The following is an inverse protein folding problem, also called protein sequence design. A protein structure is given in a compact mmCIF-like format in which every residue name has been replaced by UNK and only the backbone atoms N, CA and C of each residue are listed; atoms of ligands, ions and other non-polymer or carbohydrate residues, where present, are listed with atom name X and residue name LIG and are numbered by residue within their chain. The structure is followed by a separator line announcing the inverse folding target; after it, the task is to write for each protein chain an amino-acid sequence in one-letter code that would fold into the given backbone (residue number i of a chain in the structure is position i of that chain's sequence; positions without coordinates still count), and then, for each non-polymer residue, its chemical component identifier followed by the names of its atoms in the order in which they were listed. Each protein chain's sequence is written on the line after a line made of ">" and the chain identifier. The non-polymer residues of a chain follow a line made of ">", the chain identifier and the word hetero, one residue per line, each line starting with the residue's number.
data_IF_212355207073
#
_entry.id   IF_212355207073
#
_cell.length_a   1.000
_cell.length_b   1.000
_cell.length_c   1.000
_cell.angle_alpha   90.00
_cell.angle_beta   90.00
_cell.angle_gamma   90.00
#
_symmetry.space_group_name_H-M   'P 1'
#
loop_
_entity.id
_entity.type
_entity.pdbx_description
1 polymer ?
#
# COMPACT_ATOMS: atom_id res chain seq x y z
N UNK A 1 -1.93 -30.74 6.10
CA UNK A 1 -1.48 -29.83 5.47
C UNK A 1 0.01 -29.14 5.66
N UNK A 2 1.23 -29.85 4.87
CA UNK A 2 2.60 -29.61 5.43
C UNK A 2 2.40 -28.24 5.09
N UNK A 3 2.90 -27.66 6.03
CA UNK A 3 3.49 -26.35 6.13
C UNK A 3 4.78 -26.03 5.88
N UNK A 4 5.09 -25.86 4.49
CA UNK A 4 6.58 -25.64 3.83
C UNK A 4 7.17 -24.15 4.84
N UNK A 5 7.98 -24.43 5.89
CA UNK A 5 8.87 -23.52 6.59
C UNK A 5 10.08 -22.93 5.53
N UNK A 6 9.63 -21.70 4.91
CA UNK A 6 10.54 -21.16 4.00
C UNK A 6 11.17 -20.08 4.93
N UNK A 7 12.54 -20.66 4.97
CA UNK A 7 13.64 -19.57 5.69
C UNK A 7 13.91 -18.58 4.81
N UNK A 8 12.82 -17.05 4.85
CA UNK A 8 13.66 -16.33 4.17
C UNK A 8 14.65 -15.65 4.81
N UNK A 9 15.66 -15.58 4.34
CA UNK A 9 16.54 -14.91 4.49
C UNK A 9 16.70 -13.17 3.94
N UNK A 10 16.24 -12.32 5.71
CA UNK A 10 16.42 -10.90 5.87
C UNK A 10 15.58 -10.49 4.89
N UNK A 11 14.48 -9.80 5.84
CA UNK A 11 13.74 -9.12 5.40
C UNK A 11 13.96 -7.71 5.91
N UNK A 12 14.41 -6.84 5.32
CA UNK A 12 14.83 -5.20 5.89
C UNK A 12 14.01 -4.67 7.00
N UNK A 13 14.15 -4.26 8.12
CA UNK A 13 13.55 -3.76 9.01
C UNK A 13 13.80 -2.13 8.78
N UNK A 14 12.33 -1.37 9.15
CA UNK A 14 13.02 0.06 8.93
C UNK A 14 13.59 0.71 9.61
N UNK A 15 14.89 -0.27 10.07
CA UNK A 15 16.16 0.75 10.81
C UNK A 15 17.38 -0.46 9.85
N UNK A 16 17.23 -0.81 9.11
CA UNK A 16 18.62 -1.56 8.11
C UNK A 16 19.16 -2.91 8.84
N UNK A 17 18.17 -3.30 9.66
CA UNK A 17 18.48 -4.40 10.64
C UNK A 17 18.03 -5.44 9.67
N UNK A 18 18.94 -6.27 9.08
CA UNK A 18 18.39 -7.75 9.03
C UNK A 18 18.34 -8.44 10.36
N UNK A 19 16.86 -9.12 10.31
CA UNK A 19 16.38 -9.92 11.65
C UNK A 19 16.09 -11.02 11.16
N UNK A 20 16.87 -12.31 11.43
CA UNK A 20 17.10 -13.59 11.13
C UNK A 20 15.78 -14.16 12.18
N UNK A 21 14.36 -14.18 11.79
CA UNK A 21 13.81 -14.90 12.13
C UNK A 21 12.81 -15.69 11.71
N UNK A 22 12.26 -16.78 12.14
CA UNK A 22 11.34 -17.58 11.13
C UNK A 22 10.09 -16.64 11.04
N UNK A 23 10.02 -15.86 9.63
CA UNK A 23 8.71 -15.34 9.27
C UNK A 23 7.74 -16.53 8.82
N UNK A 24 6.63 -16.65 10.25
CA UNK A 24 5.89 -17.82 9.68
C UNK A 24 4.81 -16.73 8.63
N UNK A 25 4.91 -16.95 7.07
CA UNK A 25 3.82 -16.63 5.92
C UNK A 25 2.79 -17.65 6.47
N UNK A 26 1.90 -16.61 7.12
CA UNK A 26 0.54 -16.57 7.74
C UNK A 26 -0.20 -16.81 6.32
N UNK A 27 -0.76 -17.60 5.38
CA UNK A 27 -1.43 -17.76 4.60
C UNK A 27 -2.54 -17.07 4.94
N UNK A 28 -3.00 -16.05 3.94
CA UNK A 28 -3.47 -14.69 4.64
C UNK A 28 -3.50 -13.84 5.24
N UNK A 29 -2.35 -13.58 5.58
CA UNK A 29 -2.17 -12.48 6.29
C UNK A 29 -1.56 -11.13 4.99
N UNK A 30 -2.74 -10.29 5.00
CA UNK A 30 -2.72 -8.98 4.01
C UNK A 30 -1.01 -8.48 4.12
N UNK A 31 -0.40 -8.79 2.95
CA UNK A 31 1.56 -8.72 3.17
C UNK A 31 1.41 -7.59 2.85
N UNK A 32 2.62 -7.03 3.41
CA UNK A 32 3.11 -5.64 3.34
C UNK A 32 2.56 -4.61 2.22
N UNK A 33 1.79 -3.08 2.87
CA UNK A 33 1.40 -2.48 2.44
C UNK A 33 1.89 -2.00 0.86
N UNK A 34 0.90 -1.91 -0.11
CA UNK A 34 1.11 -1.62 -1.45
C UNK A 34 1.63 0.27 -1.02
N UNK A 35 3.07 0.93 -1.65
CA UNK A 35 2.87 2.39 -1.03
C UNK A 35 3.42 2.87 -2.24
N UNK A 36 3.18 3.97 -2.48
CA UNK A 36 3.47 4.59 -3.91
C UNK A 36 3.38 6.28 -3.30
N UNK A 37 4.55 7.26 -4.50
CA UNK A 37 4.53 8.48 -3.91
C UNK A 37 4.40 8.92 -5.43
N UNK A 38 3.49 10.20 -4.65
CA UNK A 38 3.13 11.23 -6.02
C UNK A 38 3.12 12.54 -5.95
N UNK A 39 3.27 13.32 -6.95
CA UNK A 39 3.65 14.97 -6.95
C UNK A 39 2.71 15.53 -7.71
N UNK A 40 1.96 17.09 -7.36
CA UNK A 40 1.69 17.56 -8.53
C UNK A 40 0.84 16.87 -8.84
N UNK A 41 -0.56 16.20 -8.15
CA UNK A 41 -1.30 15.06 -8.66
C UNK A 41 -2.94 15.81 -8.06
N UNK A 42 -3.62 15.82 -8.52
CA UNK A 42 -5.24 16.27 -8.95
C UNK A 42 -6.26 14.67 -8.10
N UNK A 43 -5.50 13.12 -8.94
CA UNK A 43 -5.38 12.10 -8.98
C UNK A 43 -5.04 10.89 -8.82
N UNK A 44 -4.96 9.62 -8.53
CA UNK A 44 -4.36 8.46 -8.63
C UNK A 44 -4.97 7.51 -9.40
N UNK A 45 -4.56 6.90 -9.94
CA UNK A 45 -5.29 5.86 -10.71
C UNK A 45 -3.73 4.52 -10.83
N UNK A 46 -4.70 3.19 -9.82
CA UNK A 46 -3.31 2.68 -9.46
C UNK A 46 -4.42 1.31 -9.52
N UNK A 47 -3.35 0.62 -10.62
CA UNK A 47 -3.98 -0.71 -11.18
C UNK A 47 -4.45 -2.06 -9.72
N UNK A 48 -5.19 -3.08 -9.74
CA UNK A 48 -5.04 -4.27 -8.91
C UNK A 48 -3.82 -4.70 -8.87
N UNK A 49 -3.46 -5.15 -10.13
CA UNK A 49 -2.80 -5.81 -10.93
C UNK A 49 -1.12 -5.19 -10.21
N UNK A 50 -1.01 -4.01 -10.02
CA UNK A 50 -0.10 -2.70 -9.23
C UNK A 50 0.22 -3.26 -7.62
N UNK A 51 -1.00 -3.17 -7.13
CA UNK A 51 -0.98 -2.95 -5.57
C UNK A 51 -1.66 -4.47 -5.00
N UNK A 52 -2.13 -5.24 -5.76
CA UNK A 52 -1.97 -6.61 -5.23
C UNK A 52 -2.95 -7.37 -4.19
N UNK A 53 -3.98 -5.94 -4.08
CA UNK A 53 -4.82 -6.29 -2.70
C UNK A 53 -6.09 -6.97 -3.01
N UNK A 54 -6.46 -7.26 -4.30
CA UNK A 54 -8.07 -7.62 -4.07
C UNK A 54 -8.45 -6.25 -4.57
N UNK A 55 -10.44 -6.37 -4.45
CA UNK A 55 -11.03 -5.58 -4.38
C UNK A 55 -11.31 -4.84 -3.01
N UNK A 56 -11.21 -5.66 -1.74
CA UNK A 56 -11.77 -4.99 -0.18
C UNK A 56 -10.22 -4.52 0.41
N UNK A 57 -10.24 -3.40 -0.11
CA UNK A 57 -8.90 -2.27 0.41
C UNK A 57 -9.63 -1.06 0.98
N UNK A 58 -8.55 -1.16 1.90
CA UNK A 58 -8.03 0.68 2.38
C UNK A 58 -7.51 1.16 1.77
N UNK A 59 -7.74 2.61 2.09
CA UNK A 59 -6.73 3.57 1.23
C UNK A 59 -6.76 4.98 2.23
N UNK A 60 -5.36 5.11 2.36
CA UNK A 60 -4.51 6.17 3.15
C UNK A 60 -3.71 7.15 2.21
N UNK A 61 -3.57 8.66 2.12
CA UNK A 61 -3.34 9.26 1.37
C UNK A 61 -2.77 10.37 3.01
N UNK A 62 -1.14 10.54 2.98
CA UNK A 62 -0.47 11.88 3.31
C UNK A 62 0.59 13.11 2.74
N UNK A 63 0.16 13.44 2.98
CA UNK A 63 1.06 15.28 2.77
C UNK A 63 2.56 14.47 2.53
N UNK A 64 3.26 15.20 1.63
CA UNK A 64 4.36 15.51 1.07
C UNK A 64 5.16 16.30 2.63
N UNK A 65 3.99 17.47 3.05
CA UNK A 65 4.61 18.25 3.97
C UNK A 65 4.81 18.45 5.28
N UNK A 66 3.65 17.31 5.33
CA UNK A 66 3.64 16.77 6.88
C UNK A 66 3.27 15.16 6.13
N UNK A 67 4.12 14.07 6.61
CA UNK A 67 3.68 13.14 6.81
C UNK A 67 2.73 12.32 7.58
N UNK A 68 2.92 13.19 8.62
CA UNK A 68 1.76 12.68 9.99
C UNK A 68 0.51 13.04 9.36
N UNK A 69 0.40 13.79 8.66
CA UNK A 69 -0.93 14.98 8.36
C UNK A 69 -1.58 13.85 7.05
N UNK A 70 -2.84 13.12 7.18
CA UNK A 70 -3.60 13.02 6.20
C UNK A 70 -4.79 13.68 5.64
N UNK A 71 -4.17 13.46 4.06
CA UNK A 71 -5.21 14.06 3.11
C UNK A 71 -6.34 13.55 2.89
N UNK A 72 -7.40 14.00 3.25
CA UNK A 72 -8.86 13.67 3.32
C UNK A 72 -9.21 13.58 1.40
N UNK A 73 -8.42 12.37 0.71
CA UNK A 73 -9.29 11.87 -0.36
C UNK A 73 -9.74 11.31 -0.27
N UNK A 74 -11.26 11.18 -1.56
CA UNK A 74 -12.08 10.10 -1.56
C UNK A 74 -11.50 9.34 -2.90
N UNK A 75 -11.86 8.14 -2.92
CA UNK A 75 -11.47 6.80 -3.47
C UNK A 75 -12.53 6.01 -3.98
N UNK A 76 -12.64 5.17 -5.19
CA UNK A 76 -13.25 4.27 -5.34
C UNK A 76 -12.60 3.11 -5.97
N UNK A 77 -13.05 1.53 -5.77
CA UNK A 77 -12.66 0.22 -6.00
C UNK A 77 -13.45 0.05 -7.36
N UNK A 78 -12.73 -0.04 -8.15
CA UNK A 78 -13.60 -0.93 -9.44
C UNK A 78 -13.79 -2.64 -8.80
N UNK A 79 -14.54 -3.17 -8.64
CA UNK A 79 -15.13 -4.59 -7.82
C UNK A 79 -14.71 -6.02 -9.00
N UNK A 80 -14.20 -5.49 -10.32
CA UNK A 80 -13.81 -6.51 -11.93
C UNK A 80 -12.56 -6.81 -11.75
N UNK A 81 -11.53 -5.35 -11.76
CA UNK A 81 -10.39 -5.08 -12.03
C UNK A 81 -9.65 -4.82 -10.59
N UNK A 82 -10.23 -4.58 -9.23
CA UNK A 82 -9.87 -4.28 -8.23
C UNK A 82 -8.92 -2.81 -8.28
N UNK A 83 -9.01 -2.14 -9.60
CA UNK A 83 -8.23 -0.95 -9.68
C UNK A 83 -9.04 0.54 -8.69
N UNK A 84 -8.27 1.17 -7.81
CA UNK A 84 -8.38 2.01 -7.30
C UNK A 84 -8.03 3.55 -7.94
N UNK A 85 -9.01 4.03 -7.75
CA UNK A 85 -8.64 5.85 -7.93
C UNK A 85 -9.52 6.73 -7.20
N UNK A 86 -8.45 7.68 -6.52
CA UNK A 86 -8.05 8.08 -5.83
C UNK A 86 -8.28 9.67 -6.30
N UNK A 87 -9.15 10.12 -5.75
CA UNK A 87 -9.50 11.91 -5.87
C UNK A 87 -9.04 12.61 -4.94
N UNK A 88 -7.94 13.67 -5.05
CA UNK A 88 -7.05 14.36 -4.16
C UNK A 88 -8.04 16.19 -4.23
N UNK A 89 -9.13 16.01 -4.76
CA UNK A 89 -9.31 17.56 -4.84
C UNK A 89 -8.96 17.85 -5.96
N UNK A 90 -9.93 19.31 -6.31
CA UNK A 90 -9.39 20.27 -7.48
C UNK A 90 -7.80 20.79 -6.96
N UNK A 91 -7.00 21.22 -6.08
CA UNK A 91 -5.73 21.58 -5.97
C UNK A 91 -4.57 20.33 -6.03
N UNK A 92 -3.53 20.52 -6.63
CA UNK A 92 -2.60 19.65 -7.24
C UNK A 92 -1.73 19.07 -5.78
N UNK A 93 -1.71 18.25 -5.39
CA UNK A 93 -0.92 17.77 -3.91
C UNK A 93 -0.17 16.81 -4.66
N UNK A 94 0.94 16.86 -3.64
CA UNK A 94 2.07 15.70 -3.33
C UNK A 94 1.93 15.24 -2.08
N UNK A 95 2.63 14.04 -2.18
CA UNK A 95 2.46 12.83 -0.97
C UNK A 95 2.71 11.43 -1.41
N UNK A 96 2.09 11.22 -0.16
CA UNK A 96 2.04 9.24 -0.10
C UNK A 96 1.01 8.46 -0.29
N UNK A 97 0.83 7.58 -0.92
CA UNK A 97 -0.79 6.50 -0.69
C UNK A 97 -0.24 5.30 -0.83
N UNK A 98 -1.51 4.74 0.77
CA UNK A 98 -0.80 3.03 1.14
C UNK A 98 -2.14 3.01 0.92
N UNK A 99 -2.25 0.99 0.74
CA UNK A 99 -3.38 0.44 0.34
C UNK A 99 -3.13 -0.69 0.93
N UNK A 100 -4.06 -0.95 1.85
CA UNK A 100 -4.24 -2.20 2.72
C UNK A 100 -5.14 -3.58 2.57
#
# INVERSE_FOLDING_TARGET
>A
ALSTRTTTTAVPDFNGVSVSGDCVAIPGGRGAPYVDTFASQTSLAITGATHGKGCDVAVFVYSADDPRDRLYAGYTVDDGTCDVAVDLGSVAQSGKVVIL
#
